data_IF_532691691906
#
_entry.id   IF_532691691906
#
_cell.length_a   1.000
_cell.length_b   1.000
_cell.length_c   1.000
_cell.angle_alpha   90.00
_cell.angle_beta   90.00
_cell.angle_gamma   90.00
#
_symmetry.space_group_name_H-M   'P 1'
#
loop_
_entity.id
_entity.type
_entity.pdbx_description
1 polymer ?
#
# COMPACT_ATOMS: atom_id res chain seq x y z
N UNK A 1 -12.35 -22.52 13.48
CA UNK A 1 -11.11 -22.85 12.85
C UNK A 1 -10.31 -21.60 13.67
N UNK A 2 -8.57 -22.62 13.19
CA UNK A 2 -7.68 -21.95 13.55
C UNK A 2 -7.23 -20.40 12.70
N UNK A 3 -7.01 -19.90 13.33
CA UNK A 3 -5.76 -18.98 12.18
C UNK A 3 -4.48 -19.30 11.46
N UNK A 4 -4.43 -20.59 11.90
CA UNK A 4 -3.29 -20.98 10.52
C UNK A 4 -4.34 -21.89 9.80
N UNK A 5 -5.47 -22.41 10.16
CA UNK A 5 -6.30 -22.87 8.72
C UNK A 5 -6.48 -22.16 7.86
N UNK A 6 -7.39 -20.70 8.51
CA UNK A 6 -7.41 -19.52 8.06
C UNK A 6 -6.56 -18.96 6.84
N UNK A 7 -5.66 -19.04 7.34
CA UNK A 7 -4.27 -18.48 6.29
C UNK A 7 -4.07 -19.47 4.94
N UNK A 8 -4.12 -20.82 5.60
CA UNK A 8 -3.09 -21.54 4.57
C UNK A 8 -4.41 -21.67 3.32
N UNK A 9 -6.11 -21.97 4.06
CA UNK A 9 -6.68 -21.58 2.73
C UNK A 9 -7.24 -20.21 2.09
N UNK A 10 -7.40 -19.48 2.67
CA UNK A 10 -6.91 -18.00 1.86
C UNK A 10 -5.77 -17.79 1.03
N UNK A 11 -4.63 -18.57 1.38
CA UNK A 11 -3.10 -18.49 0.30
C UNK A 11 -3.33 -19.32 -0.85
N UNK A 12 -4.48 -20.39 -0.65
CA UNK A 12 -4.71 -21.39 -1.47
C UNK A 12 -5.78 -20.63 -2.46
N UNK A 13 -6.39 -19.82 -1.87
CA UNK A 13 -7.50 -19.23 -2.38
C UNK A 13 -6.99 -17.78 -3.61
N UNK A 14 -5.98 -17.22 -2.60
CA UNK A 14 -5.23 -16.53 -3.42
C UNK A 14 -4.32 -16.59 -4.83
N UNK A 15 -5.12 -16.41 -5.92
CA UNK A 15 -3.80 -16.40 -6.71
C UNK A 15 -2.93 -15.37 -6.58
N UNK A 16 -1.41 -15.60 -7.06
CA UNK A 16 -0.50 -14.03 -6.79
C UNK A 16 -0.70 -13.48 -7.84
N UNK A 17 -1.07 -12.35 -7.88
CA UNK A 17 -1.29 -11.45 -8.51
C UNK A 17 -0.48 -9.87 -8.76
N UNK A 18 -0.44 -9.16 -9.49
CA UNK A 18 0.20 -7.23 -8.45
C UNK A 18 -0.58 -7.32 -7.38
N UNK A 19 -2.45 -7.33 -7.93
CA UNK A 19 -3.03 -6.77 -7.17
C UNK A 19 -3.35 -7.45 -5.39
N UNK A 20 -2.34 -8.47 -5.43
CA UNK A 20 -2.11 -9.73 -4.13
C UNK A 20 -1.39 -9.62 -3.44
N UNK A 21 -0.20 -8.97 -3.55
CA UNK A 21 0.94 -9.03 -3.06
C UNK A 21 0.93 -8.80 -1.78
N UNK A 22 0.93 -7.52 -1.26
CA UNK A 22 0.67 -6.68 -0.12
C UNK A 22 -0.45 -7.93 0.83
N UNK A 23 -1.38 -8.39 0.31
CA UNK A 23 -2.07 -9.31 1.19
C UNK A 23 -1.24 -11.25 1.06
N UNK A 24 -0.95 -11.60 0.33
CA UNK A 24 0.03 -12.24 0.61
C UNK A 24 0.98 -12.09 0.98
N UNK A 25 2.07 -11.30 1.06
CA UNK A 25 3.17 -11.05 1.97
C UNK A 25 2.81 -11.13 3.75
N UNK A 26 1.48 -10.34 4.19
CA UNK A 26 0.60 -10.06 5.52
C UNK A 26 0.47 -11.45 5.88
N UNK A 27 -0.22 -12.37 5.06
CA UNK A 27 -0.73 -13.37 5.03
C UNK A 27 0.53 -14.70 5.58
N UNK A 28 1.65 -14.30 4.71
CA UNK A 28 2.82 -15.51 4.93
C UNK A 28 3.38 -14.98 5.97
N UNK A 29 3.60 -13.67 6.55
CA UNK A 29 4.04 -13.32 8.09
C UNK A 29 2.96 -13.80 9.18
N UNK A 30 1.96 -13.78 8.95
CA UNK A 30 1.17 -14.19 10.10
C UNK A 30 0.64 -12.61 10.77
N UNK A 31 0.54 -11.14 9.80
CA UNK A 31 1.02 -9.87 10.30
C UNK A 31 -0.82 -9.98 9.64
N UNK A 32 -1.78 -10.36 10.33
CA UNK A 32 -3.24 -9.98 9.38
C UNK A 32 -4.05 -10.62 10.64
N UNK A 33 -5.35 -10.22 10.77
CA UNK A 33 -6.35 -11.08 11.51
C UNK A 33 -7.48 -11.43 9.98
N UNK A 34 -7.57 -12.35 10.32
CA UNK A 34 -9.05 -12.91 8.89
C UNK A 34 -10.43 -13.35 9.14
N UNK A 35 -11.54 -12.90 8.31
CA UNK A 35 -12.48 -12.82 8.80
C UNK A 35 -12.83 -13.67 7.35
N UNK A 36 -13.61 -14.43 7.51
CA UNK A 36 -13.94 -15.69 6.53
C UNK A 36 -15.78 -16.31 6.77
N UNK A 37 -15.86 -15.97 5.63
CA UNK A 37 -17.51 -17.48 5.90
C UNK A 37 -17.29 -18.49 4.34
N UNK A 38 -17.69 -19.61 4.43
CA UNK A 38 -17.60 -20.63 3.47
C UNK A 38 -18.41 -20.87 2.71
N UNK A 39 -19.94 -21.26 3.45
CA UNK A 39 -21.30 -21.25 3.25
C UNK A 39 -22.08 -20.86 2.39
N UNK A 40 -21.65 -20.29 1.75
CA UNK A 40 -22.59 -19.37 0.68
C UNK A 40 -22.54 -19.66 -1.02
N UNK A 41 -23.69 -20.03 -1.21
CA UNK A 41 -23.84 -20.29 -2.62
C UNK A 41 -22.90 -19.50 -4.20
N UNK A 42 -22.39 -17.73 -3.66
CA UNK A 42 -21.76 -17.41 -4.35
C UNK A 42 -20.30 -17.65 -4.11
N UNK A 43 -20.06 -18.52 -3.38
CA UNK A 43 -18.66 -18.84 -3.46
C UNK A 43 -18.05 -17.96 -1.72
N UNK A 44 -16.16 -18.71 -1.39
CA UNK A 44 -16.01 -18.23 -0.20
C UNK A 44 -15.75 -16.50 -0.27
N UNK A 45 -15.98 -15.84 0.88
CA UNK A 45 -15.18 -14.78 1.05
C UNK A 45 -14.53 -14.52 2.37
N UNK A 46 -13.64 -13.76 1.74
CA UNK A 46 -12.53 -13.51 3.28
C UNK A 46 -12.09 -11.71 3.41
N UNK A 47 -11.99 -11.32 4.24
CA UNK A 47 -11.46 -10.15 4.59
C UNK A 47 -9.85 -10.59 5.33
N UNK A 48 -9.14 -10.08 4.89
CA UNK A 48 -7.75 -9.69 5.58
C UNK A 48 -7.86 -8.19 6.18
N UNK A 49 -7.66 -8.22 7.41
CA UNK A 49 -6.87 -6.88 8.13
C UNK A 49 -5.42 -6.87 8.26
N UNK A 50 -4.80 -5.80 7.73
CA UNK A 50 -3.58 -5.74 8.09
C UNK A 50 -3.00 -5.37 9.29
N UNK A 51 -2.15 -5.82 10.17
CA UNK A 51 -1.70 -4.90 11.85
C UNK A 51 -1.35 -3.49 11.50
N UNK A 52 -0.27 -3.36 10.95
CA UNK A 52 0.26 -2.50 10.17
C UNK A 52 -0.70 -1.36 9.87
N UNK A 53 -1.96 -1.66 9.26
CA UNK A 53 -2.74 -0.98 8.40
C UNK A 53 -4.36 -1.40 8.58
N UNK A 54 -4.43 -1.16 9.88
CA UNK A 54 -6.29 -1.86 10.93
C UNK A 54 -7.53 -0.77 9.89
N UNK A 55 -7.37 -0.26 9.16
CA UNK A 55 -7.94 0.79 8.91
C UNK A 55 -8.61 1.03 7.89
N UNK A 56 -7.58 -0.12 6.60
CA UNK A 56 -7.69 -0.34 5.30
C UNK A 56 -7.92 -1.88 5.05
N UNK A 57 -8.92 -2.87 5.44
CA UNK A 57 -8.85 -4.06 5.49
C UNK A 57 -9.23 -4.19 3.59
N UNK A 58 -8.87 -5.39 3.42
CA UNK A 58 -8.77 -6.33 2.05
C UNK A 58 -9.96 -7.05 2.04
N UNK A 59 -10.69 -7.20 1.29
CA UNK A 59 -12.09 -8.12 0.92
C UNK A 59 -11.33 -9.10 -0.34
N UNK A 60 -11.86 -10.15 -0.43
CA UNK A 60 -12.09 -11.15 -1.34
C UNK A 60 -13.20 -11.83 -1.32
N UNK A 61 -13.81 -12.08 -2.62
CA UNK A 61 -15.38 -12.31 -3.04
C UNK A 61 -15.99 -11.49 -4.03
N UNK A 62 -16.81 -12.08 -4.53
CA UNK A 62 -17.92 -11.09 -5.32
C UNK A 62 -19.20 -11.48 -4.92
N UNK A 63 -19.49 -11.81 -3.69
CA UNK A 63 -21.22 -11.00 -2.83
C UNK A 63 -20.88 -10.58 -1.86
N UNK A 64 -21.24 -9.24 -2.44
CA UNK A 64 -20.93 -8.22 -1.58
C UNK A 64 -21.76 -8.01 -0.21
N UNK A 65 -23.02 -8.61 0.44
CA UNK A 65 -23.94 -8.98 0.97
C UNK A 65 -23.07 -10.11 2.00
N UNK A 66 -22.24 -11.21 1.73
CA UNK A 66 -21.40 -11.96 2.57
C UNK A 66 -20.22 -10.88 3.06
N UNK A 67 -19.55 -10.03 2.39
CA UNK A 67 -18.76 -9.24 2.84
C UNK A 67 -18.87 -8.49 3.71
N UNK A 68 -20.35 -7.78 3.56
CA UNK A 68 -20.41 -6.68 4.56
C UNK A 68 -20.75 -7.89 6.18
N UNK A 69 -20.94 -8.79 6.21
CA UNK A 69 -21.69 -9.83 7.17
C UNK A 69 -20.38 -10.44 7.40
N UNK A 70 -19.08 -9.74 7.10
CA UNK A 70 -17.67 -10.41 7.55
C UNK A 70 -17.06 -8.60 7.73
N UNK A 71 -17.73 -7.91 7.81
CA UNK A 71 -17.22 -6.42 7.95
C UNK A 71 -17.38 -6.04 9.14
N UNK A 72 -18.86 -6.03 9.49
CA UNK A 72 -19.12 -5.91 10.39
C UNK A 72 -18.53 -5.88 11.96
N UNK A 73 -17.63 -7.53 11.87
CA UNK A 73 -17.13 -8.08 12.66
C UNK A 73 -15.06 -7.23 13.24
N UNK A 74 -15.23 -6.72 11.52
CA UNK A 74 -13.80 -5.98 11.78
C UNK A 74 -13.93 -4.32 12.32
N UNK A 75 -12.90 -4.42 13.21
CA UNK A 75 -12.77 -3.35 14.26
C UNK A 75 -11.59 -2.35 13.52
N UNK A 76 -12.13 -0.78 13.67
CA UNK A 76 -11.29 0.43 13.61
C UNK A 76 -11.57 0.30 11.84
N UNK A 77 -11.91 -0.26 11.24
CA UNK A 77 -11.94 -0.14 9.49
C UNK A 77 -12.55 1.51 9.63
N UNK A 78 -12.07 1.84 8.47
CA UNK A 78 -12.54 3.10 7.80
C UNK A 78 -12.69 3.22 6.60
N UNK A 79 -12.08 2.40 5.25
CA UNK A 79 -12.19 2.27 4.36
C UNK A 79 -12.45 0.02 4.22
N UNK A 80 -12.50 0.28 2.94
CA UNK A 80 -11.96 -1.30 2.31
C UNK A 80 -11.62 -1.42 0.95
N UNK A 81 -11.04 -2.11 0.85
CA UNK A 81 -10.24 -2.60 -0.20
C UNK A 81 -11.05 -3.73 -1.52
N UNK A 82 -11.77 -3.64 -2.49
CA UNK A 82 -12.58 -4.36 -3.06
C UNK A 82 -12.03 -4.62 -4.65
N UNK A 83 -12.81 -6.03 -5.16
CA UNK A 83 -12.59 -5.49 -6.78
C UNK A 83 -13.52 -4.71 -7.25
N UNK A 84 -13.51 -3.91 -7.98
CA UNK A 84 -14.57 -3.07 -9.09
C UNK A 84 -15.59 -2.90 -8.82
N UNK A 85 -16.25 -4.69 -9.54
CA UNK A 85 -17.43 -4.79 -9.29
C UNK A 85 -18.70 -5.19 -8.26
N UNK A 86 -17.71 -5.28 -6.85
CA UNK A 86 -18.44 -5.37 -5.75
C UNK A 86 -18.20 -3.79 -5.07
N UNK A 87 -17.69 -3.24 -5.61
CA UNK A 87 -17.57 -1.44 -4.55
C UNK A 87 -18.43 -0.95 -4.71
N UNK A 88 -19.65 -0.90 -5.64
CA UNK A 88 -21.07 -0.05 -5.63
C UNK A 88 -22.38 -0.79 -4.52
N UNK A 89 -22.24 -2.21 -4.99
CA UNK A 89 -23.25 -2.63 -4.75
C UNK A 89 -22.74 -2.46 -2.81
N UNK A 90 -21.65 -3.11 -2.74
CA UNK A 90 -21.01 -2.64 -1.09
C UNK A 90 -21.58 -1.88 -0.59
N UNK A 91 -20.79 -0.72 -1.46
CA UNK A 91 -20.78 1.07 -0.77
C UNK A 91 -22.59 0.93 -0.46
N UNK A 92 -23.06 1.10 -1.19
CA UNK A 92 -24.82 0.61 -1.10
C UNK A 92 -25.42 0.33 0.39
N UNK A 93 -24.53 -0.97 0.83
CA UNK A 93 -24.46 -1.81 1.69
C UNK A 93 -24.37 -1.14 2.75
N UNK A 94 -23.55 -0.40 2.23
CA UNK A 94 -22.58 0.50 3.95
C UNK A 94 -23.45 1.24 4.30
N UNK A 95 -23.89 2.52 3.28
CA UNK A 95 -24.43 3.52 3.40
C UNK A 95 -25.95 3.21 4.26
N UNK A 96 -26.74 2.51 3.54
CA UNK A 96 -27.62 2.20 4.18
C UNK A 96 -27.60 1.61 5.69
N UNK A 97 -26.82 1.14 5.87
CA UNK A 97 -26.58 0.13 7.32
C UNK A 97 -25.89 1.41 8.09
N UNK A 98 -24.91 2.40 7.78
CA UNK A 98 -24.26 2.82 8.59
C UNK A 98 -25.26 4.33 9.05
N UNK A 99 -26.02 4.54 7.68
CA UNK A 99 -26.60 6.13 7.59
C UNK A 99 -25.23 7.31 7.37
N UNK A 100 -24.56 6.60 6.94
CA UNK A 100 -23.84 7.63 6.18
C UNK A 100 -23.43 7.72 4.58
N UNK A 101 -22.97 8.89 3.86
CA UNK A 101 -21.95 8.53 3.17
C UNK A 101 -20.64 8.01 2.46
N UNK A 102 -20.93 7.12 1.44
CA UNK A 102 -19.65 6.74 0.97
C UNK A 102 -18.88 6.97 -0.13
N UNK A 103 -17.23 7.22 -0.32
CA UNK A 103 -16.94 7.60 -1.55
C UNK A 103 -16.33 6.57 -1.89
N UNK A 104 -15.39 6.41 -3.31
CA UNK A 104 -15.03 5.49 -4.06
C UNK A 104 -13.69 6.19 -4.82
N UNK A 105 -12.59 5.90 -3.93
CA UNK A 105 -11.32 5.72 -5.03
C UNK A 105 -10.53 4.55 -5.47
N UNK A 106 -10.29 4.94 -6.75
CA UNK A 106 -9.68 3.86 -7.61
C UNK A 106 -7.96 3.60 -7.15
N UNK A 107 -7.25 2.57 -6.67
CA UNK A 107 -5.98 1.90 -6.98
C UNK A 107 -5.65 1.08 -7.94
N UNK A 108 -4.93 1.25 -8.62
CA UNK A 108 -3.89 0.83 -9.95
C UNK A 108 -3.03 0.34 -9.62
N UNK A 109 -2.17 -0.67 -10.23
CA UNK A 109 -1.76 -1.57 -9.96
C UNK A 109 -0.58 -1.58 -11.00
N UNK A 110 0.90 -1.32 -11.59
CA UNK A 110 1.22 -1.54 -12.88
C UNK A 110 2.43 -2.54 -12.35
N UNK A 111 2.94 -3.42 -13.74
CA UNK A 111 4.11 -4.13 -13.80
C UNK A 111 4.59 -3.64 -15.44
N UNK A 112 6.27 -3.62 -14.96
CA UNK A 112 7.22 -3.81 -16.67
C UNK A 112 6.78 -4.83 -17.41
N UNK A 113 6.84 -4.10 -18.69
CA UNK A 113 6.49 -5.08 -19.92
C UNK A 113 7.88 -5.81 -20.07
N UNK A 114 9.09 -5.49 -19.61
CA UNK A 114 10.26 -5.61 -20.44
C UNK A 114 11.14 -5.24 -18.89
N UNK A 115 12.52 -5.31 -19.18
CA UNK A 115 13.97 -4.65 -18.73
C UNK A 115 13.48 -3.02 -18.55
N UNK A 116 13.41 -3.15 -16.90
CA UNK A 116 13.39 -1.23 -16.77
C UNK A 116 13.99 -0.41 -16.97
N UNK A 117 13.80 0.58 -17.43
CA UNK A 117 15.00 1.70 -17.79
C UNK A 117 15.87 1.76 -16.22
N UNK A 118 17.04 2.29 -16.66
CA UNK A 118 18.14 2.37 -15.67
C UNK A 118 18.46 4.17 -15.53
N UNK A 119 17.88 4.53 -14.22
CA UNK A 119 18.62 5.83 -14.01
C UNK A 119 19.30 5.98 -12.99
N UNK A 120 20.54 6.54 -12.64
CA UNK A 120 21.07 7.04 -11.96
C UNK A 120 21.77 8.17 -11.67
N UNK A 121 21.91 8.09 -9.93
CA UNK A 121 22.89 9.05 -9.33
C UNK A 121 23.91 8.91 -8.70
N UNK A 122 24.57 9.73 -8.41
CA UNK A 122 25.79 9.84 -7.96
C UNK A 122 25.00 9.82 -5.84
N UNK A 123 24.63 10.54 -5.59
CA UNK A 123 23.35 10.34 -3.80
C UNK A 123 23.08 9.24 -3.72
N UNK A 124 22.09 8.31 -5.16
CA UNK A 124 21.57 7.25 -5.05
C UNK A 124 22.42 5.75 -4.37
N UNK A 125 21.96 4.81 -3.10
CA UNK A 125 22.85 4.07 -3.46
C UNK A 125 21.47 3.05 -2.54
N UNK A 126 22.21 1.56 -2.83
CA UNK A 126 21.62 0.47 -1.20
C UNK A 126 21.58 1.33 0.10
N UNK A 127 20.68 0.82 0.81
CA UNK A 127 20.83 1.41 2.23
C UNK A 127 21.16 -0.16 3.27
N UNK A 128 21.95 -0.40 4.07
CA UNK A 128 22.11 -1.26 4.79
C UNK A 128 21.70 -1.21 6.88
N UNK A 129 21.92 -1.71 7.08
CA UNK A 129 21.89 -1.70 8.57
C UNK A 129 22.94 -0.02 9.35
N UNK A 130 23.91 0.12 8.67
CA UNK A 130 24.61 1.11 9.05
C UNK A 130 23.66 2.38 8.90
N UNK A 131 22.83 2.57 7.85
CA UNK A 131 22.26 3.47 7.53
C UNK A 131 21.13 3.60 8.26
N UNK A 132 20.71 2.98 9.64
CA UNK A 132 19.64 2.42 10.16
C UNK A 132 19.85 4.14 10.92
N UNK A 133 20.37 4.56 11.38
CA UNK A 133 20.48 5.66 12.45
C UNK A 133 20.09 7.42 11.70
N UNK A 134 20.13 7.03 10.44
CA UNK A 134 19.89 8.11 9.34
C UNK A 134 18.43 7.68 9.14
N UNK A 135 18.02 6.66 8.88
CA UNK A 135 16.57 6.19 8.65
C UNK A 135 15.89 6.90 9.63
N UNK A 136 15.87 6.72 10.86
CA UNK A 136 15.20 7.11 11.78
C UNK A 136 15.60 8.04 11.96
N UNK A 137 15.70 9.32 11.60
CA UNK A 137 15.47 11.09 11.27
C UNK A 137 15.04 11.31 10.55
N UNK A 138 14.13 10.45 9.56
CA UNK A 138 13.43 10.44 8.57
C UNK A 138 12.02 10.12 9.56
N UNK A 139 10.98 11.49 9.25
CA UNK A 139 9.34 11.26 9.48
C UNK A 139 9.14 9.83 9.65
N UNK A 140 8.21 9.26 10.37
CA UNK A 140 7.56 8.02 10.56
C UNK A 140 6.93 7.43 9.16
N UNK A 141 6.25 8.18 8.60
CA UNK A 141 5.49 8.04 7.35
C UNK A 141 6.66 7.96 6.32
N UNK A 142 7.81 8.58 6.25
CA UNK A 142 9.05 8.84 5.10
C UNK A 142 9.47 7.48 5.02
N UNK A 143 9.66 6.84 6.25
CA UNK A 143 10.69 5.54 6.79
C UNK A 143 10.00 4.52 5.82
N UNK A 144 11.31 3.68 4.97
CA UNK A 144 11.06 2.98 4.68
C UNK A 144 10.43 1.37 5.20
N UNK A 145 9.52 1.08 6.10
CA UNK A 145 9.10 0.18 6.51
C UNK A 145 8.07 -0.81 5.67
N UNK A 146 7.07 0.04 5.03
CA UNK A 146 6.50 -0.77 4.05
C UNK A 146 5.79 -1.76 5.09
N UNK A 147 5.19 -3.07 4.67
CA UNK A 147 4.65 -3.90 5.50
C UNK A 147 5.71 -5.13 6.42
N UNK A 148 7.04 -4.33 6.54
CA UNK A 148 7.97 -5.56 6.98
C UNK A 148 7.87 -5.00 8.94
N UNK A 149 7.05 -4.26 9.40
CA UNK A 149 6.83 -4.05 10.35
C UNK A 149 7.66 -2.94 11.58
N UNK A 150 9.02 -3.03 10.73
CA UNK A 150 10.16 -1.94 10.93
C UNK A 150 11.25 -2.56 10.26
N UNK A 151 12.19 -0.87 10.97
CA UNK A 151 13.25 -0.26 9.59
C UNK A 151 14.24 -1.53 9.87
N UNK A 152 14.56 -2.05 10.84
CA UNK A 152 15.53 -3.26 10.92
C UNK A 152 15.11 -4.75 10.01
N UNK A 153 14.30 -5.16 10.03
CA UNK A 153 13.59 -6.31 9.24
C UNK A 153 13.95 -5.64 7.62
N UNK A 154 12.95 -4.20 7.17
CA UNK A 154 12.92 -3.85 5.93
C UNK A 154 14.54 -3.57 5.38
N UNK A 155 15.17 -3.34 6.30
CA UNK A 155 16.77 -2.82 5.78
C UNK A 155 18.10 -4.55 5.56
N UNK A 156 17.30 -5.69 6.26
CA UNK A 156 17.54 -7.17 6.58
C UNK A 156 16.74 -7.99 5.37
N UNK A 157 15.41 -7.93 5.30
CA UNK A 157 14.74 -8.69 4.40
C UNK A 157 14.01 -8.12 3.17
N UNK A 158 14.19 -6.81 3.08
CA UNK A 158 13.76 -5.92 1.86
C UNK A 158 14.76 -5.45 1.40
N UNK A 159 14.77 -4.92 0.65
CA UNK A 159 15.73 -4.09 -0.08
C UNK A 159 15.11 -2.08 -0.27
N UNK A 160 16.02 -1.39 0.21
CA UNK A 160 16.07 -0.61 0.45
C UNK A 160 17.31 0.67 -0.44
N UNK A 161 16.74 0.96 -1.04
CA UNK A 161 17.80 2.59 -1.89
C UNK A 161 17.56 3.90 -1.19
N UNK A 162 18.05 5.06 -1.09
CA UNK A 162 17.90 6.18 -0.70
C UNK A 162 19.18 7.18 -1.28
N UNK A 163 18.70 8.49 -1.32
CA UNK A 163 19.37 9.52 -1.63
C UNK A 163 19.98 10.16 -0.27
N UNK A 164 21.55 10.59 -0.17
CA UNK A 164 21.96 10.95 0.85
C UNK A 164 22.34 12.36 0.43
N UNK A 165 22.41 13.54 1.22
CA UNK A 165 23.01 14.76 0.59
C UNK A 165 22.98 15.20 2.10
N UNK A 166 24.14 15.52 2.27
CA UNK A 166 24.66 16.53 3.45
C UNK A 166 24.50 15.65 4.41
N UNK A 167 25.01 13.93 4.66
CA UNK A 167 24.52 13.24 6.01
C UNK A 167 23.11 13.04 6.03
N UNK A 168 22.06 13.55 5.17
CA UNK A 168 20.81 13.07 5.33
C UNK A 168 19.90 12.74 4.59
N UNK A 169 19.13 11.41 4.73
CA UNK A 169 18.32 10.84 3.93
C UNK A 169 17.06 11.63 3.39
N UNK A 170 17.42 11.83 2.35
CA UNK A 170 16.45 12.76 1.35
C UNK A 170 15.17 12.09 0.43
N UNK A 171 15.33 10.72 0.12
CA UNK A 171 14.79 10.12 -1.29
C UNK A 171 14.37 8.54 -0.45
N UNK A 172 14.19 7.61 -0.33
CA UNK A 172 14.04 6.34 -0.17
C UNK A 172 13.04 5.84 -1.54
N UNK A 173 13.44 3.95 -1.82
CA UNK A 173 12.79 3.94 -2.55
C UNK A 173 12.93 2.32 -2.07
N UNK A 174 12.22 1.53 -1.62
CA UNK A 174 12.11 -0.16 -0.68
C UNK A 174 11.31 -1.06 -1.69
N UNK A 175 11.39 -2.10 -0.84
CA UNK A 175 10.39 -3.51 -1.41
C UNK A 175 9.52 -3.28 -0.53
N UNK A 176 7.93 -2.57 -0.45
CA UNK A 176 7.37 -2.35 0.27
C UNK A 176 6.64 -4.06 1.28
N UNK A 177 6.46 -4.48 -0.11
CA UNK A 177 5.75 -5.92 0.28
C UNK A 177 6.19 -6.91 -0.52
N UNK A 178 6.64 -8.03 -0.02
CA UNK A 178 7.25 -9.50 -1.18
C UNK A 178 6.30 -10.15 -1.34
N UNK A 179 5.64 -10.93 -2.24
CA UNK A 179 4.97 -12.61 -2.96
C UNK A 179 6.50 -13.52 -3.12
N UNK A 180 5.82 -14.15 -3.65
CA UNK A 180 6.54 -15.51 -4.16
C UNK A 180 6.95 -14.94 -6.14
N UNK A 181 6.32 -13.87 -6.53
CA UNK A 181 6.46 -13.57 -7.65
C UNK A 181 6.92 -12.24 -7.71
N UNK A 182 6.03 -11.04 -7.06
CA UNK A 182 5.49 -9.89 -6.98
C UNK A 182 6.19 -9.04 -5.81
N UNK A 183 6.66 -8.27 -5.87
CA UNK A 183 7.31 -7.13 -4.59
C UNK A 183 6.66 -5.70 -5.29
N UNK A 184 5.75 -5.42 -4.36
CA UNK A 184 5.18 -4.05 -3.88
C UNK A 184 6.82 -2.68 -3.81
N UNK A 185 6.55 -1.73 -4.50
CA UNK A 185 7.83 -0.78 -4.45
C UNK A 185 7.02 0.28 -3.68
N UNK A 186 7.87 0.90 -2.70
CA UNK A 186 7.71 2.12 -2.13
C UNK A 186 8.58 2.86 -2.31
N UNK A 187 7.69 4.12 -2.35
CA UNK A 187 9.05 5.84 -2.66
C UNK A 187 8.47 6.74 -2.17
N UNK A 188 9.73 7.54 -1.82
CA UNK A 188 9.26 9.05 -1.01
C UNK A 188 10.42 9.43 -1.30
N UNK A 189 10.05 11.08 -1.19
CA UNK A 189 10.86 11.72 -1.08
C UNK A 189 10.73 13.49 -0.77
N UNK A 190 11.16 13.69 -0.05
CA UNK A 190 11.02 15.16 0.78
C UNK A 190 10.91 16.25 0.25
N UNK A 191 10.10 16.84 -0.16
CA UNK A 191 9.11 17.81 -0.26
C UNK A 191 10.27 18.93 -1.11
N UNK A 192 11.20 19.60 -0.34
CA UNK A 192 12.13 20.33 -0.68
C UNK A 192 13.13 19.34 -1.98
N UNK A 193 13.29 18.03 -1.71
CA UNK A 193 14.05 17.30 -2.63
C UNK A 193 13.50 16.79 -3.99
N UNK A 194 12.26 17.24 -4.25
CA UNK A 194 11.48 16.76 -5.56
C UNK A 194 11.96 17.50 -6.46
N UNK A 195 11.40 16.49 -7.48
CA UNK A 195 11.82 17.38 -9.19
C UNK A 195 13.39 16.91 -9.59
N UNK A 196 14.18 16.71 -8.96
CA UNK A 196 15.62 16.40 -9.09
C UNK A 196 16.34 14.77 -8.88
N UNK A 197 15.19 13.83 -9.76
CA UNK A 197 15.59 12.68 -10.56
C UNK A 197 15.79 11.89 -9.19
N UNK A 198 15.71 12.17 -7.98
CA UNK A 198 16.39 11.13 -6.70
C UNK A 198 15.39 10.16 -6.56
N UNK A 199 13.95 10.40 -6.22
CA UNK A 199 13.08 9.45 -6.48
C UNK A 199 13.03 8.13 -8.12
N UNK A 200 13.42 8.88 -9.35
CA UNK A 200 13.83 8.11 -10.02
C UNK A 200 14.98 7.42 -9.94
N UNK A 201 15.89 7.83 -9.64
CA UNK A 201 17.11 7.14 -9.47
C UNK A 201 17.10 5.83 -8.42
N UNK A 202 16.24 6.44 -7.16
CA UNK A 202 16.03 5.13 -5.93
C UNK A 202 15.40 3.83 -6.54
N UNK A 203 14.30 4.39 -6.89
CA UNK A 203 13.32 3.43 -7.82
C UNK A 203 13.52 2.40 -8.77
N UNK A 204 14.80 3.37 -9.73
CA UNK A 204 15.03 2.67 -10.69
C UNK A 204 16.15 1.06 -9.56
N UNK A 205 16.69 1.81 -8.96
CA UNK A 205 17.69 0.39 -7.98
C UNK A 205 17.28 -0.39 -7.72
N UNK A 206 15.99 0.05 -6.91
CA UNK A 206 15.33 -0.78 -5.96
C UNK A 206 14.84 -2.06 -7.55
N UNK A 207 13.84 -1.40 -8.14
CA UNK A 207 13.02 -2.51 -9.58
C UNK A 207 13.67 -2.91 -10.16
N UNK A 208 15.05 -2.52 -10.48
CA UNK A 208 16.14 -3.28 -11.29
C UNK A 208 17.11 -4.47 -10.29
N UNK A 209 17.28 -4.52 -9.35
CA UNK A 209 17.57 -5.13 -8.15
C UNK A 209 16.12 -6.60 -8.05
N UNK A 210 15.17 -6.02 -7.99
CA UNK A 210 13.71 -7.05 -7.74
C UNK A 210 13.94 -7.75 -9.73
N UNK A 211 13.94 -7.54 -10.25
CA UNK A 211 14.28 -7.89 -11.72
C UNK A 211 15.43 -8.68 -11.82
N UNK A 212 16.35 -8.45 -11.61
CA UNK A 212 17.87 -9.28 -11.45
C UNK A 212 17.73 -10.53 -10.66
N UNK A 213 16.72 -10.30 -9.03
CA UNK A 213 16.48 -11.41 -8.37
C UNK A 213 15.17 -12.63 -9.26
N UNK A 214 14.69 -12.60 -10.56
CA UNK A 214 13.74 -13.18 -11.48
C UNK A 214 12.39 -12.33 -10.60
N UNK A 215 12.16 -11.45 -10.12
CA UNK A 215 10.55 -11.13 -9.50
C UNK A 215 10.41 -9.82 -10.16
N UNK A 216 8.76 -9.83 -10.01
CA UNK A 216 8.46 -8.95 -10.78
C UNK A 216 7.99 -7.65 -9.60
N UNK A 217 8.93 -6.67 -10.07
CA UNK A 217 8.08 -5.27 -9.07
C UNK A 217 6.67 -4.66 -9.64
N UNK A 218 5.95 -4.30 -8.78
CA UNK A 218 4.88 -4.05 -8.68
C UNK A 218 4.49 -2.24 -8.27
N UNK A 219 4.11 -1.60 -9.25
CA UNK A 219 3.75 0.21 -8.73
C UNK A 219 2.16 0.23 -8.57
N UNK A 220 1.70 -0.26 -7.13
CA UNK A 220 0.12 0.54 -6.35
C UNK A 220 0.40 1.92 -6.26
N UNK A 221 -0.72 2.38 -6.81
CA UNK A 221 -0.84 3.67 -6.20
C UNK A 221 -2.32 4.25 -6.42
N UNK A 222 -3.05 5.28 -6.13
CA UNK A 222 -4.48 5.66 -6.35
C UNK A 222 -3.74 6.33 -7.70
N UNK A 223 -5.35 5.99 -8.25
CA UNK A 223 -5.65 6.31 -9.84
C UNK A 223 -5.47 8.00 -10.08
N UNK A 224 -5.15 8.56 -9.04
CA UNK A 224 -5.15 10.24 -9.24
C UNK A 224 -4.14 10.38 -8.77
N UNK A 225 -2.81 9.60 -8.17
CA UNK A 225 -1.84 10.09 -7.68
C UNK A 225 -0.91 10.64 -8.94
N UNK A 226 -1.55 11.52 -9.82
CA UNK A 226 -0.77 12.01 -11.01
C UNK A 226 0.93 12.07 -11.14
N UNK A 227 1.38 12.46 -9.84
CA UNK A 227 3.17 11.97 -9.59
C UNK A 227 4.31 10.96 -9.72
N UNK A 228 3.15 9.63 -8.93
CA UNK A 228 3.51 8.90 -8.72
C UNK A 228 3.35 7.93 -10.33
N UNK A 229 2.20 8.36 -10.99
CA UNK A 229 1.65 7.67 -12.20
C UNK A 229 3.03 7.94 -13.22
N UNK A 230 3.46 9.25 -13.17
CA UNK A 230 4.39 9.87 -13.84
C UNK A 230 5.06 9.24 -13.46
N UNK A 231 5.94 8.83 -12.42
CA UNK A 231 7.40 8.22 -11.84
C UNK A 231 7.27 6.74 -12.59
N UNK A 232 6.29 5.90 -12.69
CA UNK A 232 5.89 4.67 -12.13
C UNK A 232 5.67 4.78 -14.41
N UNK A 233 4.86 5.47 -15.06
CA UNK A 233 5.26 5.03 -16.66
C UNK A 233 6.85 5.96 -17.06
N UNK A 234 7.62 7.09 -16.54
CA UNK A 234 9.22 6.62 -16.55
C UNK A 234 9.92 5.55 -16.87
N UNK A 235 9.54 5.06 -15.34
CA UNK A 235 10.68 4.24 -15.16
C UNK A 235 9.88 2.61 -16.42
N UNK A 236 8.85 2.88 -16.75
CA UNK A 236 8.89 1.51 -18.11
C UNK A 236 7.75 0.87 -17.51
N UNK A 237 6.57 0.69 -16.24
CA UNK A 237 5.62 0.12 -15.96
C UNK A 237 4.39 0.53 -16.28
N UNK A 238 3.45 -0.30 -16.93
CA UNK A 238 2.03 -0.44 -17.47
C UNK A 238 1.14 -0.68 -16.58
N UNK A 239 0.06 0.02 -16.56
CA UNK A 239 -1.17 -0.76 -15.77
C UNK A 239 -1.87 -1.94 -16.30
N UNK A 240 -1.97 -2.70 -15.17
CA UNK A 240 -2.15 -4.14 -15.23
C UNK A 240 -4.24 -4.45 -14.52
N UNK A 241 -3.83 -3.89 -13.25
CA UNK A 241 -4.96 -4.16 -12.70
C UNK A 241 -5.44 -2.96 -12.37
N UNK A 242 -6.75 -2.90 -11.56
CA UNK A 242 -7.21 -1.70 -10.41
C UNK A 242 -8.15 -2.56 -9.48
N UNK A 243 -8.20 -2.27 -8.03
CA UNK A 243 -8.80 -2.67 -6.99
C UNK A 243 -9.65 -0.57 -6.78
N UNK A 244 -10.53 -1.15 -5.92
CA UNK A 244 -12.02 -0.07 -5.44
C UNK A 244 -11.73 0.55 -3.66
N UNK A 245 -11.80 1.17 -3.26
CA UNK A 245 -11.49 1.49 -1.73
C UNK A 245 -12.93 2.36 -1.79
N UNK A 246 -14.02 1.48 -0.99
CA UNK A 246 -15.52 1.97 -0.46
C UNK A 246 -14.62 2.45 1.18
N UNK A 247 -15.23 3.85 0.83
CA UNK A 247 -14.46 5.27 2.32
C UNK A 247 -16.10 5.56 2.53
N UNK A 248 -15.77 5.43 3.86
CA UNK A 248 -16.81 6.16 5.07
C UNK A 248 -16.52 7.44 5.03
N UNK A 249 -17.34 8.93 4.56
CA UNK A 249 -17.60 9.68 3.85
C UNK A 249 -16.79 10.67 4.97
N UNK A 250 -17.18 10.22 6.19
CA UNK A 250 -15.96 10.95 7.69
C UNK A 250 -14.29 10.90 7.36
N UNK A 251 -14.10 9.81 7.07
CA UNK A 251 -12.47 9.34 6.68
C UNK A 251 -11.88 9.46 5.26
N UNK A 252 -12.56 10.01 4.54
CA UNK A 252 -12.51 10.60 3.24
C UNK A 252 -10.80 11.23 3.08
N UNK A 253 -10.98 12.37 3.93
CA UNK A 253 -9.98 13.34 4.06
C UNK A 253 -8.62 12.24 4.83
N UNK A 254 -8.88 11.31 5.26
CA UNK A 254 -7.27 10.82 6.22
C UNK A 254 -6.98 9.63 5.23
N UNK A 255 -8.07 9.14 4.58
CA UNK A 255 -7.52 7.84 3.59
C UNK A 255 -7.05 8.65 2.51
N UNK A 256 -7.61 9.76 1.78
CA UNK A 256 -6.88 10.60 0.63
C UNK A 256 -5.29 10.79 1.05
N UNK A 257 -4.88 11.50 1.83
CA UNK A 257 -4.25 11.52 2.46
C UNK A 257 -2.94 10.89 2.64
N UNK A 258 -3.58 9.71 2.91
CA UNK A 258 -2.55 8.64 3.47
C UNK A 258 -2.08 7.53 1.78
N UNK A 259 -3.43 7.73 1.17
CA UNK A 259 -2.94 6.99 -0.44
C UNK A 259 -3.19 8.35 -1.18
N UNK A 260 -3.01 9.20 -1.25
CA UNK A 260 -2.86 10.71 -1.75
C UNK A 260 -1.70 11.91 -1.50
N UNK A 261 -1.06 11.61 -1.28
CA UNK A 261 -0.41 12.93 0.00
C UNK A 261 -0.17 14.24 -1.48
N UNK A 262 -1.72 14.80 -1.48
CA UNK A 262 -1.95 16.03 -2.12
C UNK A 262 -1.48 17.61 -1.55
N UNK A 263 -0.28 17.63 -2.33
CA UNK A 263 0.08 18.99 -1.68
C UNK A 263 -1.67 19.99 -2.29
N UNK A 264 -2.26 20.65 -1.53
CA UNK A 264 -2.76 22.10 -1.18
C UNK A 264 -3.20 22.59 -0.16
N UNK A 265 -2.46 22.83 0.91
CA UNK A 265 -2.24 23.50 1.32
C UNK A 265 -2.71 25.05 1.62
N UNK A 266 -3.58 25.59 0.74
CA UNK A 266 -4.05 26.69 1.03
C UNK A 266 -5.79 26.55 0.96
N UNK A 267 -6.10 26.55 2.12
CA UNK A 267 -7.33 26.95 2.14
C UNK A 267 -7.57 26.80 3.76
N UNK A 268 -7.45 27.48 4.56
CA UNK A 268 -7.56 28.01 6.10
C UNK A 268 -9.16 27.42 6.00
N UNK A 269 -9.38 26.20 6.49
CA UNK A 269 -10.40 25.94 7.68
C UNK A 269 -10.30 25.92 8.58
N UNK A 270 -10.61 27.21 9.69
CA UNK A 270 -10.53 27.13 11.13
C UNK A 270 -11.56 25.69 11.60
N UNK A 271 -10.83 25.06 12.00
CA UNK A 271 -11.92 24.36 13.38
C UNK A 271 -11.14 23.93 14.51
N UNK A 272 -11.51 24.15 15.70
CA UNK A 272 -10.81 24.50 17.18
C UNK A 272 -10.11 22.67 17.02
N UNK A 273 -9.68 22.59 17.87
CA UNK A 273 -8.74 22.00 19.50
C UNK A 273 -9.36 20.69 19.31
N UNK A 274 -9.05 19.10 18.98
CA UNK A 274 -8.82 18.73 19.82
C UNK A 274 -7.71 17.69 19.91
N UNK A 275 -6.40 17.09 20.14
CA UNK A 275 -5.34 15.92 20.07
C UNK A 275 -5.97 14.89 20.75
N UNK A 276 -6.19 14.05 19.51
CA UNK A 276 -5.73 12.43 19.40
C UNK A 276 -4.73 12.10 18.54
N UNK A 277 -4.19 11.07 19.09
CA UNK A 277 -2.76 10.30 18.60
C UNK A 277 -3.13 10.00 16.80
N UNK A 278 -1.66 10.14 16.86
CA UNK A 278 -1.69 10.05 15.19
C UNK A 278 -1.36 8.86 14.87
N UNK A 279 -2.04 7.80 13.95
CA UNK A 279 -1.36 6.74 13.62
C UNK A 279 -0.96 6.74 11.99
N UNK A 280 -0.11 5.87 12.07
CA UNK A 280 0.95 6.36 11.11
C UNK A 280 0.48 5.21 9.37
N UNK A 281 -0.11 6.66 8.52
CA UNK A 281 -0.17 6.38 7.10
C UNK A 281 0.59 6.05 6.36
N UNK A 282 0.92 4.71 5.61
CA UNK A 282 2.14 4.73 4.96
C UNK A 282 2.04 5.67 3.26
N UNK A 283 2.89 6.50 3.18
CA UNK A 283 3.10 7.25 2.24
C UNK A 283 3.55 6.75 0.98
N UNK A 284 2.93 5.99 0.05
CA UNK A 284 3.36 5.93 -1.29
C UNK A 284 3.21 6.49 -2.34
N UNK A 285 4.23 7.60 -2.41
CA UNK A 285 4.70 8.58 -3.59
C UNK A 285 4.10 7.45 -5.01
#
# INVERSE_FOLDING_TARGET
MTLEVKRDLLLAMLAEKPDTVISIHVLIRGECNIYMSRDKPTGPVAILQPKELPSEPVAFGTDADAIWQQLIHVKGWQCILVDKEVALPLGEIISNQLKTAVSFLDDVYHVPRGQLLSFENQSVRRLTLEDLPLLKTLPREAQPVGFWGDLRTSLTKGLVAGAIIEGKVVATSFAAARGRRYVDIGVYVLESYRRRGLATAAASLVTRSVQSDGLVPVWSCGAHNHPSLKLARKLGFNQVSRRTYVIIEEYLADVSRRTYPVHNAREKIKTSNDAVHSNSGYMII
#
